data_IF_702873401656
#
_entry.id   IF_702873401656
#
_cell.length_a   1.000
_cell.length_b   1.000
_cell.length_c   1.000
_cell.angle_alpha   90.00
_cell.angle_beta   90.00
_cell.angle_gamma   90.00
#
_symmetry.space_group_name_H-M   'P 1'
#
loop_
_entity.id
_entity.type
_entity.pdbx_description
1 polymer ?
#
# COMPACT_ATOMS: atom_id res chain seq x y z
N UNK A 1 -9.29 -34.37 -39.09
CA UNK A 1 -8.41 -33.79 -38.25
C UNK A 1 -8.80 -32.64 -38.28
N UNK A 2 -9.21 -31.24 -37.32
CA UNK A 2 -9.61 -30.49 -37.54
C UNK A 2 -8.05 -29.39 -37.12
N UNK A 3 -7.61 -28.56 -37.73
CA UNK A 3 -7.01 -27.71 -37.20
C UNK A 3 -7.07 -26.24 -36.73
N UNK A 4 -7.30 -26.02 -35.66
CA UNK A 4 -7.30 -24.97 -35.24
C UNK A 4 -6.77 -23.73 -35.30
N UNK A 5 -6.59 -22.59 -35.76
CA UNK A 5 -5.76 -21.74 -36.71
C UNK A 5 -6.83 -20.49 -36.28
N UNK A 6 -5.63 -19.75 -35.60
CA UNK A 6 -6.31 -18.01 -35.04
C UNK A 6 -6.04 -16.60 -36.22
N UNK A 7 -7.29 -17.15 -37.46
CA UNK A 7 -7.82 -16.16 -38.72
C UNK A 7 -8.61 -15.63 -38.01
N UNK A 8 -8.57 -14.16 -37.34
CA UNK A 8 -9.30 -13.50 -37.52
C UNK A 8 -10.98 -13.52 -37.12
N UNK A 9 -10.78 -14.29 -35.75
CA UNK A 9 -12.45 -13.72 -34.99
C UNK A 9 -11.85 -13.03 -34.06
N UNK A 10 -12.52 -11.64 -34.51
CA UNK A 10 -12.59 -10.70 -33.76
C UNK A 10 -13.39 -10.97 -32.05
N UNK A 11 -12.46 -9.83 -31.15
CA UNK A 11 -12.91 -10.33 -30.37
C UNK A 11 -14.00 -9.93 -29.84
N UNK A 12 -15.06 -11.34 -29.62
CA UNK A 12 -16.44 -11.38 -29.18
C UNK A 12 -16.56 -10.58 -27.37
N UNK A 13 -17.38 -9.67 -27.57
CA UNK A 13 -18.26 -9.42 -26.44
C UNK A 13 -19.15 -10.36 -25.79
N UNK A 14 -18.50 -10.81 -24.45
CA UNK A 14 -19.51 -11.88 -24.00
C UNK A 14 -19.96 -11.33 -22.74
N UNK A 15 -21.17 -10.74 -23.05
CA UNK A 15 -22.32 -10.15 -22.38
C UNK A 15 -22.64 -10.82 -21.42
N UNK A 16 -22.53 -11.18 -20.41
CA UNK A 16 -22.65 -11.68 -18.99
C UNK A 16 -24.02 -11.10 -18.21
N UNK A 17 -25.28 -11.59 -18.49
CA UNK A 17 -26.42 -11.22 -17.46
C UNK A 17 -26.09 -11.08 -15.96
N UNK A 18 -26.18 -10.04 -15.17
CA UNK A 18 -25.86 -9.54 -14.71
C UNK A 18 -26.11 -10.24 -12.81
N UNK A 19 -26.24 -11.29 -13.01
CA UNK A 19 -26.71 -11.70 -11.83
C UNK A 19 -25.84 -12.06 -10.94
N UNK A 20 -24.73 -12.93 -11.80
CA UNK A 20 -23.46 -13.29 -10.88
C UNK A 20 -22.30 -11.26 -10.66
N UNK A 21 -22.52 -10.22 -11.22
CA UNK A 21 -22.17 -9.21 -10.41
C UNK A 21 -22.35 -8.56 -9.18
N UNK A 22 -24.13 -8.65 -8.56
CA UNK A 22 -23.98 -8.78 -7.15
C UNK A 22 -23.61 -9.77 -6.51
N UNK A 23 -23.32 -11.04 -6.44
CA UNK A 23 -22.67 -12.06 -6.23
C UNK A 23 -21.12 -11.95 -6.54
N UNK A 24 -20.26 -11.21 -7.14
CA UNK A 24 -18.91 -10.74 -7.30
C UNK A 24 -18.92 -9.65 -6.31
N UNK A 25 -19.64 -8.40 -5.88
CA UNK A 25 -19.66 -7.73 -5.44
C UNK A 25 -19.38 -8.31 -3.76
N UNK A 26 -20.98 -8.54 -3.63
CA UNK A 26 -20.80 -9.27 -2.59
C UNK A 26 -19.74 -10.45 -1.73
N UNK A 27 -19.42 -11.44 -2.38
CA UNK A 27 -18.11 -11.96 -2.38
C UNK A 27 -17.07 -11.32 -2.12
N UNK A 28 -16.54 -10.07 -2.69
CA UNK A 28 -15.61 -9.62 -2.79
C UNK A 28 -15.26 -8.03 -2.03
N UNK A 29 -16.39 -7.99 -1.48
CA UNK A 29 -16.93 -6.55 -0.70
C UNK A 29 -15.58 -6.00 0.44
N UNK A 30 -14.98 -6.58 1.04
CA UNK A 30 -13.59 -6.96 1.54
C UNK A 30 -13.00 -7.12 1.14
N UNK A 31 -12.22 -6.65 0.03
CA UNK A 31 -11.19 -6.76 -0.14
C UNK A 31 -9.67 -5.83 -0.86
N UNK A 32 -8.72 -6.30 -0.47
CA UNK A 32 -7.58 -5.12 -1.63
C UNK A 32 -6.66 -6.57 -2.17
N UNK A 33 -6.27 -5.21 -3.18
CA UNK A 33 -5.69 -5.89 -4.22
C UNK A 33 -4.11 -5.33 -3.32
N UNK A 34 -3.01 -6.23 -3.90
CA UNK A 34 -1.46 -5.72 -3.38
C UNK A 34 -0.44 -6.56 -4.10
N UNK A 35 0.18 -5.61 -4.29
CA UNK A 35 1.68 -6.06 -4.70
C UNK A 35 2.73 -6.15 -3.90
N UNK A 36 3.61 -7.22 -4.22
CA UNK A 36 5.13 -7.61 -3.94
C UNK A 36 6.19 -6.67 -4.74
N UNK A 37 6.63 -5.75 -3.83
CA UNK A 37 7.93 -4.48 -4.32
C UNK A 37 9.11 -5.80 -4.50
N UNK A 38 8.94 -6.26 -5.62
CA UNK A 38 10.67 -7.47 -6.16
C UNK A 38 10.73 -7.93 -7.21
N UNK A 39 11.62 -8.04 -7.48
CA UNK A 39 11.70 -8.31 -9.22
C UNK A 39 12.75 -10.24 -8.81
N UNK A 40 13.01 -10.49 -7.53
CA UNK A 40 13.27 -11.69 -7.35
C UNK A 40 12.49 -12.66 -7.33
N UNK A 41 12.20 -13.88 -7.64
CA UNK A 41 11.36 -14.73 -7.27
C UNK A 41 11.13 -15.56 -5.76
N UNK A 42 10.36 -15.80 -5.46
CA UNK A 42 10.17 -15.84 -3.57
C UNK A 42 8.89 -16.73 -4.17
N UNK A 43 8.68 -18.15 -3.04
CA UNK A 43 7.69 -18.79 -2.34
C UNK A 43 6.93 -18.91 -2.48
N UNK A 44 5.45 -18.62 -3.17
CA UNK A 44 4.02 -17.77 -3.39
C UNK A 44 3.42 -18.38 -1.80
N UNK A 45 3.69 -19.86 -1.71
CA UNK A 45 3.19 -20.12 0.05
C UNK A 45 3.66 -19.86 0.87
N UNK A 46 4.57 -19.43 0.85
CA UNK A 46 5.38 -18.95 1.84
C UNK A 46 5.17 -16.92 2.08
N UNK A 47 4.92 -16.93 1.36
CA UNK A 47 3.94 -15.11 1.13
C UNK A 47 2.77 -15.42 1.95
N UNK A 48 1.73 -16.37 1.51
CA UNK A 48 0.47 -17.09 1.52
C UNK A 48 0.32 -17.36 3.64
N UNK A 49 1.27 -17.65 3.66
CA UNK A 49 1.18 -18.18 5.44
C UNK A 49 1.49 -16.75 5.88
N UNK A 50 2.55 -16.21 5.49
CA UNK A 50 2.96 -14.79 6.58
C UNK A 50 2.06 -13.91 6.23
N UNK A 51 0.99 -13.51 5.17
CA UNK A 51 -0.20 -12.75 4.92
C UNK A 51 -0.87 -13.29 5.74
N UNK A 52 -1.23 -14.37 5.48
CA UNK A 52 -2.45 -15.29 7.11
C UNK A 52 -1.89 -14.85 8.44
N UNK A 53 -0.62 -14.96 9.01
CA UNK A 53 -0.20 -14.66 10.45
C UNK A 53 -0.60 -13.42 10.86
N UNK A 54 -0.30 -12.44 9.82
CA UNK A 54 -0.65 -11.16 9.46
C UNK A 54 -1.72 -10.44 9.72
N UNK A 55 -2.36 -10.92 8.43
CA UNK A 55 -3.89 -10.32 8.41
C UNK A 55 -5.05 -11.27 8.71
N UNK A 56 -4.49 -12.73 9.14
CA UNK A 56 -5.95 -13.38 9.13
C UNK A 56 -6.96 -13.48 10.43
N UNK A 57 -6.27 -13.00 11.31
CA UNK A 57 -7.09 -12.94 12.81
C UNK A 57 -7.65 -14.51 12.71
N UNK A 58 -8.77 -14.55 13.60
CA UNK A 58 -9.52 -15.64 13.36
C UNK A 58 -10.35 -16.54 12.36
N UNK A 59 -10.44 -15.62 10.82
CA UNK A 59 -11.29 -15.57 10.20
C UNK A 59 -10.65 -16.30 8.66
N UNK A 60 -9.36 -15.91 9.34
CA UNK A 60 -8.47 -16.23 7.88
C UNK A 60 -8.32 -15.27 6.93
N UNK A 61 -7.88 -15.36 5.71
CA UNK A 61 -8.02 -14.63 4.60
C UNK A 61 -7.51 -15.38 3.54
N UNK A 62 -8.90 -14.95 2.38
CA UNK A 62 -8.24 -15.44 1.15
C UNK A 62 -7.44 -15.34 -0.12
N UNK A 63 -6.59 -15.57 -0.33
CA UNK A 63 -5.90 -15.48 -0.83
C UNK A 63 -5.52 -16.20 -2.60
N UNK A 64 -6.20 -15.04 -3.44
CA UNK A 64 -5.67 -15.32 -4.79
C UNK A 64 -4.66 -14.84 -5.44
N UNK A 65 -3.81 -15.68 -6.30
CA UNK A 65 -2.66 -15.45 -7.33
C UNK A 65 -3.06 -14.60 -8.41
N UNK A 66 -2.38 -13.42 -8.50
CA UNK A 66 -2.75 -13.13 -10.15
C UNK A 66 -2.34 -12.93 -10.91
N UNK A 67 -0.55 -13.30 -10.70
CA UNK A 67 0.73 -13.35 -11.46
C UNK A 67 1.39 -11.95 -10.89
N UNK A 68 2.16 -11.85 -11.64
CA UNK A 68 3.13 -10.41 -11.54
C UNK A 68 3.29 -10.27 -10.67
N UNK A 69 3.22 -11.11 -9.03
CA UNK A 69 3.54 -10.48 -7.74
C UNK A 69 2.24 -9.55 -7.65
N UNK A 70 1.42 -9.59 -8.15
CA UNK A 70 -0.09 -9.13 -7.45
C UNK A 70 -1.19 -10.37 -7.22
N UNK A 71 -1.59 -10.03 -5.93
CA UNK A 71 -2.26 -10.52 -5.16
C UNK A 71 -3.78 -10.19 -4.40
N UNK A 72 -4.71 -10.79 -4.97
CA UNK A 72 -6.12 -10.45 -4.44
C UNK A 72 -6.40 -11.36 -2.69
N UNK A 73 -6.79 -10.40 -2.04
CA UNK A 73 -6.78 -10.84 -0.73
C UNK A 73 -8.20 -10.52 -0.17
N UNK A 74 -8.72 -11.31 0.23
CA UNK A 74 -10.32 -11.16 0.44
C UNK A 74 -10.66 -11.41 2.05
N UNK A 75 -10.95 -10.57 2.69
CA UNK A 75 -11.56 -10.86 4.06
C UNK A 75 -12.59 -11.12 4.31
N UNK A 76 -13.40 -11.75 5.38
CA UNK A 76 -14.51 -12.47 5.70
C UNK A 76 -14.93 -10.91 6.79
N UNK A 77 -14.44 -9.74 7.18
CA UNK A 77 -15.18 -9.09 7.83
C UNK A 77 -14.24 -7.45 7.43
N UNK A 78 -15.02 -6.10 6.87
CA UNK A 78 -14.94 -5.22 6.85
C UNK A 78 -13.59 -4.71 7.78
N UNK A 79 -13.73 -4.91 9.19
CA UNK A 79 -13.25 -4.57 9.69
C UNK A 79 -11.38 -5.17 9.90
N UNK A 80 -11.67 -6.08 9.43
CA UNK A 80 -10.17 -6.86 9.32
C UNK A 80 -9.53 -6.37 8.25
N UNK A 81 -10.42 -5.93 6.84
CA UNK A 81 -9.80 -5.37 5.67
C UNK A 81 -9.22 -3.33 5.76
N UNK A 82 -9.99 -2.80 6.77
CA UNK A 82 -9.64 -1.70 7.19
C UNK A 82 -8.54 -1.84 8.14
N UNK A 83 -8.42 -2.53 9.38
CA UNK A 83 -7.01 -3.05 9.92
C UNK A 83 -5.81 -3.19 9.09
N UNK A 84 -5.97 -3.90 7.95
CA UNK A 84 -5.14 -3.85 7.02
C UNK A 84 -4.52 -2.84 6.24
N UNK A 85 -5.61 -1.99 5.70
CA UNK A 85 -5.08 -0.90 5.27
C UNK A 85 -4.57 0.57 6.11
N UNK A 86 -5.18 0.32 7.06
CA UNK A 86 -4.35 1.48 8.20
C UNK A 86 -3.00 0.89 8.65
N UNK A 87 -2.43 -0.40 9.00
CA UNK A 87 -1.43 -0.95 9.09
C UNK A 87 -0.38 -0.96 8.19
N UNK A 88 -0.13 -0.19 6.74
CA UNK A 88 0.45 0.23 6.12
C UNK A 88 1.59 0.96 6.63
N UNK A 89 3.33 0.50 6.36
CA UNK A 89 3.39 -0.35 5.31
C UNK A 89 3.51 -1.83 5.90
N UNK A 90 2.94 -2.93 4.78
CA UNK A 90 3.40 -3.91 5.25
C UNK A 90 4.84 -4.84 4.56
N UNK A 91 5.14 -5.74 4.72
CA UNK A 91 6.90 -6.31 4.64
C UNK A 91 6.65 -7.70 4.41
N UNK A 92 6.93 -8.22 3.30
CA UNK A 92 7.58 -10.21 3.58
C UNK A 92 8.80 -10.05 3.01
N UNK A 93 9.74 -10.71 3.93
CA UNK A 93 11.33 -10.78 3.87
C UNK A 93 11.76 -9.83 3.52
N UNK A 94 11.28 -8.14 3.90
CA UNK A 94 11.95 -7.22 3.30
C UNK A 94 11.53 -6.18 2.20
N UNK A 95 10.60 -7.17 1.78
CA UNK A 95 10.15 -6.48 0.68
C UNK A 95 8.45 -5.99 0.98
N UNK A 96 8.46 -4.99 0.89
CA UNK A 96 7.33 -4.03 1.14
C UNK A 96 6.16 -4.92 0.09
N UNK A 97 4.74 -4.94 0.80
CA UNK A 97 3.46 -5.31 -0.02
C UNK A 97 2.64 -3.63 0.20
N UNK A 98 2.63 -3.31 -1.66
CA UNK A 98 1.54 -2.10 -1.54
C UNK A 98 0.23 -2.47 -1.46
N UNK A 99 -0.43 -2.06 -1.43
CA UNK A 99 -1.85 -2.42 -0.99
C UNK A 99 -2.84 -1.09 -1.27
N UNK A 100 -4.19 -1.77 -2.47
CA UNK A 100 -5.21 -0.70 -2.34
C UNK A 100 -6.83 -1.22 -2.62
N UNK A 101 -7.53 -0.91 -1.46
CA UNK A 101 -8.95 -1.27 -1.84
C UNK A 101 -9.55 -1.90 -3.15
N UNK A 102 -9.93 -3.08 -2.98
CA UNK A 102 -10.58 -3.26 -4.27
C UNK A 102 -12.10 -2.82 -4.62
N UNK A 103 -12.77 -2.42 -5.56
CA UNK A 103 -14.00 -2.31 -5.96
C UNK A 103 -14.39 -2.82 -7.16
N UNK A 104 -15.85 -3.77 -6.98
CA UNK A 104 -16.61 -4.03 -8.35
C UNK A 104 -16.07 -3.22 -9.72
N UNK A 105 -16.05 -3.82 -10.73
CA UNK A 105 -15.49 -3.23 -11.98
C UNK A 105 -14.14 -2.84 -12.03
N UNK A 106 -13.20 -2.92 -10.87
CA UNK A 106 -11.74 -2.47 -11.07
C UNK A 106 -11.01 -3.68 -12.06
N UNK A 107 -10.44 -3.21 -12.62
CA UNK A 107 -9.34 -4.38 -13.61
C UNK A 107 -8.24 -4.26 -13.30
N UNK A 108 -7.34 -5.32 -13.42
CA UNK A 108 -6.32 -5.89 -13.06
C UNK A 108 -5.05 -4.29 -13.65
N UNK A 109 -5.28 -4.19 -14.76
CA UNK A 109 -4.55 -3.66 -15.79
C UNK A 109 -5.03 -1.69 -15.28
N UNK A 110 -6.23 -1.86 -14.49
CA UNK A 110 -6.37 -0.67 -13.74
C UNK A 110 -5.22 -0.19 -12.59
N UNK A 111 -5.40 -1.18 -11.92
CA UNK A 111 -4.56 -1.26 -10.57
C UNK A 111 -3.22 -0.46 -10.55
N UNK A 112 -3.31 0.79 -10.00
CA UNK A 112 -2.13 1.67 -9.81
C UNK A 112 -1.66 1.15 -8.52
N UNK A 113 -0.67 1.29 -7.97
CA UNK A 113 0.03 0.50 -6.82
C UNK A 113 1.56 1.00 -6.92
N UNK A 114 1.48 2.15 -6.95
CA UNK A 114 2.94 3.00 -7.37
C UNK A 114 3.10 3.83 -6.01
N UNK A 115 2.31 3.66 -4.70
CA UNK A 115 2.84 4.65 -3.67
C UNK A 115 2.57 3.87 -2.39
N UNK A 116 3.63 3.75 -1.56
CA UNK A 116 3.74 3.03 -0.08
C UNK A 116 3.39 4.41 1.16
N UNK A 117 2.62 4.03 1.54
CA UNK A 117 2.41 4.83 3.34
C UNK A 117 3.50 4.10 4.20
N UNK A 118 4.08 5.23 4.42
CA UNK A 118 5.06 4.65 5.43
C UNK A 118 5.40 5.99 6.87
N UNK A 119 5.92 5.83 8.02
CA UNK A 119 6.14 6.18 8.95
C UNK A 119 7.86 6.65 9.10
N UNK A 120 8.00 7.76 8.99
CA UNK A 120 9.64 7.97 8.58
C UNK A 120 9.74 8.92 10.11
N UNK A 121 11.46 8.69 10.68
CA UNK A 121 11.99 9.34 11.79
C UNK A 121 12.78 10.08 11.28
N UNK A 122 12.69 11.38 11.25
CA UNK A 122 13.57 12.90 11.17
C UNK A 122 14.43 12.87 12.36
N UNK A 123 15.42 12.90 12.16
CA UNK A 123 16.59 13.01 13.47
C UNK A 123 17.44 14.57 12.63
N UNK A 124 18.24 14.72 14.55
CA UNK A 124 19.29 15.81 14.23
C UNK A 124 17.87 17.52 13.80
N UNK A 125 17.30 17.23 14.30
CA UNK A 125 16.44 18.49 14.50
C UNK A 125 16.92 19.29 15.38
N UNK A 126 17.45 20.78 14.66
CA UNK A 126 17.37 22.22 15.59
C UNK A 126 16.84 21.99 16.90
N UNK A 127 16.66 22.41 17.77
CA UNK A 127 16.31 22.21 19.56
C UNK A 127 15.12 23.47 18.98
N UNK A 128 13.89 23.02 19.52
CA UNK A 128 12.80 24.11 19.64
C UNK A 128 11.86 23.58 18.05
N UNK A 129 12.42 22.88 16.83
CA UNK A 129 12.03 22.60 15.60
C UNK A 129 11.56 20.88 15.63
N UNK A 130 10.13 21.29 16.63
CA UNK A 130 9.97 19.76 16.71
C UNK A 130 8.01 20.35 16.47
N UNK A 131 7.35 20.97 16.18
CA UNK A 131 6.04 21.73 16.07
C UNK A 131 5.35 21.07 14.75
N UNK A 132 4.53 21.49 15.06
CA UNK A 132 3.60 20.38 13.83
C UNK A 132 3.88 20.94 12.23
N UNK A 133 4.40 22.19 12.43
CA UNK A 133 4.36 23.00 10.94
C UNK A 133 5.25 22.29 10.52
N UNK A 134 6.84 22.03 11.00
CA UNK A 134 7.95 21.67 10.97
C UNK A 134 8.11 20.31 10.34
N UNK A 135 7.12 19.22 10.84
CA UNK A 135 6.73 17.90 10.43
C UNK A 135 6.00 17.94 9.09
N UNK A 136 5.37 18.86 9.17
CA UNK A 136 4.31 19.10 7.82
C UNK A 136 5.24 18.94 6.82
N UNK A 137 6.08 20.10 6.80
CA UNK A 137 6.88 20.56 5.59
C UNK A 137 8.00 19.54 5.39
N UNK A 138 8.27 19.19 6.31
CA UNK A 138 9.64 17.91 6.32
C UNK A 138 8.88 16.78 5.61
N UNK A 139 7.84 16.57 5.55
CA UNK A 139 6.80 14.99 5.18
C UNK A 139 6.45 15.70 3.94
N UNK A 140 6.46 16.47 3.80
CA UNK A 140 5.99 17.24 2.20
C UNK A 140 7.12 17.09 1.41
N UNK A 141 8.97 17.50 2.30
CA UNK A 141 9.47 17.36 1.09
C UNK A 141 10.19 15.77 1.16
N UNK A 142 9.68 15.11 2.13
CA UNK A 142 9.80 13.75 1.84
C UNK A 142 9.11 12.90 0.53
N UNK A 143 7.89 12.98 0.77
CA UNK A 143 7.14 12.10 -0.12
C UNK A 143 5.81 13.55 0.13
N UNK A 144 4.15 12.74 -0.55
CA UNK A 144 2.84 13.25 0.35
C UNK A 144 3.07 13.37 1.95
N UNK A 145 2.80 14.71 2.47
CA UNK A 145 2.40 14.14 3.84
C UNK A 145 1.21 13.86 4.33
N UNK A 146 1.00 12.94 5.17
CA UNK A 146 -0.18 12.06 5.87
C UNK A 146 -0.41 12.28 6.91
N UNK A 147 -0.05 12.26 7.88
CA UNK A 147 -0.10 12.81 9.56
C UNK A 147 1.07 12.61 9.88
N UNK A 148 1.09 13.18 11.78
CA UNK A 148 2.01 13.20 12.29
C UNK A 148 1.95 12.89 13.46
N UNK A 149 2.94 12.33 13.98
CA UNK A 149 2.95 11.41 15.39
C UNK A 149 2.72 12.65 16.50
N UNK A 150 1.52 12.91 16.62
CA UNK A 150 1.36 13.63 18.22
C UNK A 150 2.43 13.42 19.55
N UNK A 151 2.05 11.88 19.93
CA UNK A 151 3.47 11.84 21.31
C UNK A 151 4.74 11.97 20.83
N UNK A 152 5.37 12.13 19.40
CA UNK A 152 6.56 12.23 19.29
C UNK A 152 6.74 13.68 19.17
N UNK A 153 5.84 14.42 19.28
CA UNK A 153 5.90 16.17 19.76
C UNK A 153 5.65 16.27 21.04
N UNK A 154 4.74 15.92 21.82
CA UNK A 154 4.71 16.15 23.12
C UNK A 154 4.97 15.46 24.40
N UNK A 155 5.67 14.02 23.87
CA UNK A 155 6.18 13.41 25.19
C UNK A 155 7.80 14.16 25.25
N UNK A 156 8.39 15.12 24.83
CA UNK A 156 9.30 15.98 25.16
C UNK A 156 10.76 14.64 24.42
N UNK A 157 10.30 13.94 23.59
CA UNK A 157 11.69 13.27 23.32
C UNK A 157 12.84 13.53 22.45
N UNK A 158 12.31 14.97 21.92
CA UNK A 158 13.52 15.99 21.09
C UNK A 158 14.37 15.77 20.49
N UNK A 159 14.23 14.58 19.72
CA UNK A 159 15.71 14.01 19.02
C UNK A 159 14.76 13.73 17.91
N UNK A 160 14.04 13.45 17.37
CA UNK A 160 12.95 12.98 15.93
C UNK A 160 11.87 13.74 15.98
N UNK A 161 10.89 13.54 14.80
CA UNK A 161 9.94 13.87 14.60
C UNK A 161 9.15 12.47 14.01
N UNK A 162 8.38 11.98 14.04
CA UNK A 162 7.76 11.23 12.98
C UNK A 162 6.65 12.07 12.49
N UNK A 163 6.93 11.25 11.30
CA UNK A 163 5.84 12.07 9.97
C UNK A 163 5.37 10.31 9.26
N UNK A 164 4.25 10.33 8.80
CA UNK A 164 3.50 9.51 8.02
C UNK A 164 3.48 10.53 6.49
N UNK A 165 4.02 9.40 5.73
CA UNK A 165 4.11 10.39 4.26
C UNK A 165 3.77 8.82 3.36
N UNK A 166 3.19 9.51 2.05
CA UNK A 166 2.90 8.87 0.86
C UNK A 166 4.49 8.63 -0.16
N UNK A 167 5.02 7.32 -0.05
CA UNK A 167 6.46 7.81 -1.14
C UNK A 167 5.99 7.03 -2.78
N UNK A 168 6.51 7.74 -3.25
CA UNK A 168 6.44 7.40 -4.84
C UNK A 168 7.55 6.11 -4.71
N UNK A 169 7.28 4.93 -5.45
CA UNK A 169 7.78 3.93 -5.20
C UNK A 169 8.87 3.50 -6.79
N UNK A 170 8.49 4.44 -7.56
CA UNK A 170 9.08 4.38 -8.98
C UNK A 170 10.40 5.13 -8.95
N UNK A 171 10.43 6.11 -7.52
CA UNK A 171 11.14 6.81 -7.14
C UNK A 171 12.12 6.14 -6.47
N UNK A 172 13.53 6.70 -6.42
CA UNK A 172 14.61 6.62 -5.69
C UNK A 172 14.44 7.28 -3.59
N UNK A 173 14.75 5.89 -2.98
CA UNK A 173 14.79 6.86 -1.73
C UNK A 173 15.43 7.77 -1.63
N UNK A 174 15.16 8.94 -0.73
CA UNK A 174 16.16 10.27 -0.57
C UNK A 174 17.06 9.50 0.91
N UNK A 175 17.83 9.91 0.62
CA UNK A 175 19.39 9.55 1.87
C UNK A 175 19.55 10.36 2.89
N UNK A 176 18.92 11.80 2.38
CA UNK A 176 19.09 13.01 3.56
C UNK A 176 18.58 13.46 2.88
N UNK A 177 18.57 15.19 3.76
CA UNK A 177 18.50 16.31 3.26
C UNK A 177 18.92 17.29 4.29
N UNK A 178 19.44 18.73 3.61
CA UNK A 178 19.61 19.74 4.68
C UNK A 178 18.51 20.53 4.81
N UNK A 179 18.61 20.68 6.63
CA UNK A 179 17.45 22.04 6.84
C UNK A 179 18.11 23.50 6.60
N UNK A 180 17.07 23.93 5.89
CA UNK A 180 17.96 25.79 5.65
C UNK A 180 16.96 26.37 6.31
N UNK A 181 16.96 26.81 7.90
CA UNK A 181 16.19 27.87 8.49
C UNK A 181 16.27 29.24 7.80
N UNK A 182 14.94 29.82 7.07
CA UNK A 182 15.52 31.24 6.90
C UNK A 182 14.82 32.56 7.87
N UNK A 183 15.70 32.74 8.23
CA UNK A 183 15.17 33.71 9.80
C UNK A 183 15.04 34.77 9.11
N UNK A 184 13.26 35.58 8.64
CA UNK A 184 13.34 36.71 7.90
C UNK A 184 13.41 37.84 9.26
N UNK A 185 14.55 38.03 9.27
CA UNK A 185 14.84 39.44 10.07
C UNK A 185 14.94 39.95 8.68
N UNK A 186 13.84 41.35 8.86
CA UNK A 186 14.38 42.59 8.04
C UNK A 186 14.79 43.58 8.84
#
# INVERSE_FOLDING_TARGET
MGSMSLEGEELGEVIVQDYAYDRVEERFQFSVIGRVLTQKKFHVPTLKDTVRALWGGEEGVQILDMGSNLFHFVFNEGAQMVRVLQGEPWLFKGYAIIIKRWFPGMQVEDVVLDSLPCWVQVWNLPLGYVGAEFGQTTGAHIGEFMELDKCSIEEERGLYVRVRVRLDVNKPLKRGGFIHIRTGKV
#
